data_IF_390653851581
#
_entry.id   IF_390653851581
#
_cell.length_a   1.000
_cell.length_b   1.000
_cell.length_c   1.000
_cell.angle_alpha   90.00
_cell.angle_beta   90.00
_cell.angle_gamma   90.00
#
_symmetry.space_group_name_H-M   'P 1'
#
loop_
_entity.id
_entity.type
_entity.pdbx_description
1 polymer ?
#
# COMPACT_ATOMS: atom_id res chain seq x y z
N UNK A 1 -0.47 -2.69 -6.33
CA UNK A 1 0.10 -4.13 -6.65
C UNK A 1 0.68 -3.48 -8.41
N UNK A 2 -0.46 -2.88 -9.07
CA UNK A 2 0.29 -2.99 -10.75
C UNK A 2 1.26 -2.41 -10.82
N UNK A 3 2.00 -1.88 -10.31
CA UNK A 3 2.99 -0.79 -10.55
C UNK A 3 4.23 -1.92 -10.67
N UNK A 4 4.11 -3.58 -9.62
CA UNK A 4 5.21 -3.98 -9.76
C UNK A 4 5.29 -5.38 -10.82
N UNK A 5 4.32 -4.94 -11.67
CA UNK A 5 3.95 -5.99 -12.86
C UNK A 5 4.90 -5.70 -14.03
N UNK A 6 5.33 -6.87 -14.32
CA UNK A 6 6.07 -6.65 -16.24
C UNK A 6 5.69 -5.71 -17.13
N UNK A 7 6.46 -4.81 -17.64
CA UNK A 7 5.57 -3.99 -18.63
C UNK A 7 4.91 -4.51 -19.69
N UNK A 8 5.29 -5.63 -19.87
CA UNK A 8 4.36 -6.22 -21.27
C UNK A 8 3.01 -7.01 -20.55
N UNK A 9 3.17 -7.24 -19.29
CA UNK A 9 1.87 -7.25 -18.92
C UNK A 9 0.50 -6.33 -18.62
N UNK A 10 1.57 -5.06 -18.30
CA UNK A 10 1.05 -3.20 -17.61
C UNK A 10 0.44 -3.00 -18.90
N UNK A 11 0.92 -2.85 -20.13
CA UNK A 11 0.36 -2.33 -21.12
C UNK A 11 0.18 -3.10 -22.36
N UNK A 12 0.68 -4.38 -22.37
CA UNK A 12 0.11 -5.60 -23.50
C UNK A 12 -1.61 -6.09 -23.12
N UNK A 13 -1.07 -6.30 -22.03
CA UNK A 13 -2.99 -6.94 -21.68
C UNK A 13 -4.36 -5.59 -21.79
N UNK A 14 -3.93 -4.12 -21.46
CA UNK A 14 -4.95 -3.54 -21.64
C UNK A 14 -5.02 -2.53 -23.07
N UNK A 15 -4.14 -3.17 -23.92
CA UNK A 15 -3.80 -2.48 -25.16
C UNK A 15 -4.74 -3.91 -26.46
N UNK A 16 -4.62 -5.20 -25.79
CA UNK A 16 -5.61 -6.49 -26.32
C UNK A 16 -6.83 -6.07 -25.88
N UNK A 17 -7.10 -6.20 -24.76
CA UNK A 17 -9.05 -5.95 -24.34
C UNK A 17 -8.97 -4.54 -25.36
N UNK A 18 -8.37 -3.45 -25.23
CA UNK A 18 -9.20 -2.30 -25.89
C UNK A 18 -9.33 -2.61 -27.30
N UNK A 19 -8.29 -3.49 -28.30
CA UNK A 19 -8.79 -3.77 -29.49
C UNK A 19 -10.03 -4.66 -29.31
N UNK A 20 -10.03 -5.62 -28.69
CA UNK A 20 -11.35 -6.38 -28.50
C UNK A 20 -12.31 -5.72 -28.26
N UNK A 21 -12.82 -4.90 -27.45
CA UNK A 21 -13.89 -3.95 -27.28
C UNK A 21 -13.91 -3.02 -28.54
N UNK A 22 -12.84 -2.56 -28.75
CA UNK A 22 -13.25 -1.91 -30.09
C UNK A 22 -13.62 -2.30 -30.86
N UNK A 23 -13.23 -3.47 -31.70
CA UNK A 23 -13.66 -4.18 -32.49
C UNK A 23 -15.35 -4.71 -32.03
N UNK A 24 -15.62 -5.18 -31.37
CA UNK A 24 -16.99 -5.69 -30.70
C UNK A 24 -18.26 -4.18 -30.76
N UNK A 25 -17.39 -2.75 -30.65
CA UNK A 25 -18.65 -1.73 -30.74
C UNK A 25 -18.62 -1.10 -32.52
N UNK A 26 -17.32 -1.82 -32.93
CA UNK A 26 -17.67 -1.10 -34.35
C UNK A 26 -17.70 -2.09 -35.15
N UNK A 27 -17.89 -3.41 -35.24
CA UNK A 27 -17.84 -4.74 -36.39
C UNK A 27 -19.40 -5.12 -35.97
N UNK A 28 -19.01 -5.54 -34.86
CA UNK A 28 -21.00 -5.97 -34.00
C UNK A 28 -22.01 -5.29 -33.95
N UNK A 29 -21.81 -3.66 -32.97
CA UNK A 29 -22.68 -2.87 -32.95
C UNK A 29 -22.57 -1.44 -34.04
N UNK A 30 -22.06 -1.57 -35.06
CA UNK A 30 -22.21 -0.78 -36.23
C UNK A 30 -22.05 0.69 -35.59
N UNK A 31 -21.00 0.96 -34.39
CA UNK A 31 -21.12 2.42 -34.39
C UNK A 31 -19.82 3.04 -35.11
N UNK A 32 -20.04 4.33 -35.40
CA UNK A 32 -19.19 5.07 -36.46
C UNK A 32 -17.77 5.16 -35.19
N UNK A 33 -16.58 5.33 -36.59
CA UNK A 33 -15.47 5.30 -36.18
C UNK A 33 -15.44 6.03 -34.79
N UNK A 34 -15.81 7.01 -34.57
CA UNK A 34 -15.32 7.95 -33.40
C UNK A 34 -16.01 7.61 -31.90
N UNK A 35 -17.34 7.07 -32.37
CA UNK A 35 -18.21 6.39 -31.17
C UNK A 35 -17.78 5.36 -30.44
N UNK A 36 -17.48 4.34 -31.46
CA UNK A 36 -16.68 3.24 -30.97
C UNK A 36 -15.03 3.86 -30.17
N UNK A 37 -14.67 4.67 -30.49
CA UNK A 37 -13.48 5.03 -29.80
C UNK A 37 -13.94 5.28 -28.42
N UNK A 38 -14.93 6.36 -28.42
CA UNK A 38 -15.62 6.41 -26.91
C UNK A 38 -15.99 5.55 -25.99
N UNK A 39 -16.56 4.91 -26.51
CA UNK A 39 -17.37 3.85 -25.92
C UNK A 39 -16.11 2.63 -25.28
N UNK A 40 -15.30 2.78 -26.65
CA UNK A 40 -14.06 1.91 -26.11
C UNK A 40 -13.53 2.24 -24.90
N UNK A 41 -13.45 3.56 -24.67
CA UNK A 41 -12.56 4.13 -23.73
C UNK A 41 -13.25 3.91 -22.17
N UNK A 42 -14.53 4.58 -22.57
CA UNK A 42 -15.56 4.70 -21.52
C UNK A 42 -15.84 3.36 -20.72
N UNK A 43 -15.82 2.63 -21.47
CA UNK A 43 -16.04 0.74 -21.06
C UNK A 43 -14.42 0.30 -20.50
N UNK A 44 -13.46 0.40 -21.13
CA UNK A 44 -12.05 0.20 -20.53
C UNK A 44 -12.01 0.88 -19.28
N UNK A 45 -12.51 2.27 -19.06
CA UNK A 45 -12.00 2.70 -17.41
C UNK A 45 -12.91 2.11 -16.70
N UNK A 46 -14.15 1.59 -17.06
CA UNK A 46 -15.13 0.93 -16.27
C UNK A 46 -14.98 -0.10 -15.63
N UNK A 47 -14.39 -0.91 -16.55
CA UNK A 47 -14.31 -2.40 -16.39
C UNK A 47 -13.01 -2.19 -15.48
N UNK A 48 -11.19 -1.82 -15.86
CA UNK A 48 -10.57 -1.15 -14.95
C UNK A 48 -10.74 -0.47 -13.41
N UNK A 49 -11.83 0.18 -13.21
CA UNK A 49 -12.08 0.79 -11.83
C UNK A 49 -12.93 -0.61 -11.11
N UNK A 50 -13.84 -1.43 -11.60
CA UNK A 50 -14.63 -2.25 -11.44
C UNK A 50 -13.29 -3.45 -11.41
N UNK A 51 -12.39 -3.77 -11.74
CA UNK A 51 -11.81 -5.13 -11.93
C UNK A 51 -10.22 -4.89 -10.83
N UNK A 52 -9.85 -3.45 -10.58
CA UNK A 52 -8.82 -2.82 -9.64
C UNK A 52 -9.38 -2.53 -8.28
N UNK A 53 -10.65 -2.48 -8.05
CA UNK A 53 -11.65 -2.11 -7.04
C UNK A 53 -11.99 -3.66 -6.44
N UNK A 54 -12.56 -4.46 -6.83
CA UNK A 54 -13.64 -5.66 -6.22
C UNK A 54 -12.63 -7.06 -6.64
N UNK A 55 -12.49 -6.82 -8.20
CA UNK A 55 -12.63 -8.31 -9.03
C UNK A 55 -11.24 -8.93 -8.63
N UNK A 56 -10.22 -8.35 -8.62
CA UNK A 56 -9.06 -8.36 -8.39
C UNK A 56 -8.44 -9.32 -7.76
N UNK A 57 -9.52 -9.51 -6.00
CA UNK A 57 -9.19 -10.61 -5.46
C UNK A 57 -9.27 -11.81 -6.28
N UNK A 58 -10.34 -12.03 -7.13
CA UNK A 58 -10.72 -13.37 -7.25
C UNK A 58 -9.84 -14.15 -8.57
N UNK A 59 -9.05 -13.01 -9.37
CA UNK A 59 -7.91 -13.26 -10.24
C UNK A 59 -6.49 -13.61 -9.78
N UNK A 60 -6.33 -12.79 -8.43
CA UNK A 60 -4.99 -12.75 -7.87
C UNK A 60 -5.01 -14.01 -7.50
N UNK A 61 -4.32 -15.01 -8.17
CA UNK A 61 -3.73 -16.49 -7.65
C UNK A 61 -2.33 -16.14 -7.19
N UNK A 62 -2.16 -17.46 -6.48
CA UNK A 62 -1.09 -17.71 -5.35
C UNK A 62 0.63 -17.37 -6.49
N UNK A 63 0.76 -17.94 -7.72
CA UNK A 63 1.36 -17.26 -8.64
C UNK A 63 2.03 -15.77 -8.83
N UNK A 64 0.64 -15.20 -8.50
CA UNK A 64 0.84 -13.24 -8.71
C UNK A 64 1.22 -12.93 -7.21
N UNK A 65 0.79 -13.97 -6.41
CA UNK A 65 1.07 -13.42 -4.76
C UNK A 65 2.32 -13.86 -4.41
N UNK A 66 2.79 -14.58 -4.56
CA UNK A 66 4.35 -15.29 -4.65
C UNK A 66 5.14 -14.22 -5.16
N UNK A 67 4.82 -14.37 -6.78
CA UNK A 67 5.74 -13.43 -7.73
C UNK A 67 5.87 -12.39 -7.80
N UNK A 68 4.94 -11.40 -7.95
CA UNK A 68 5.21 -10.19 -8.00
C UNK A 68 4.35 -9.23 -7.30
N UNK A 69 3.77 -9.82 -6.08
CA UNK A 69 3.18 -8.84 -4.92
C UNK A 69 2.67 -9.63 -3.64
N UNK A 70 2.69 -9.84 -2.48
CA UNK A 70 2.14 -10.48 -1.44
C UNK A 70 1.06 -9.88 -1.24
N UNK A 71 0.25 -10.17 -0.88
CA UNK A 71 -1.17 -10.02 -0.27
C UNK A 71 -1.42 -9.07 1.05
N UNK A 72 -0.73 -7.88 1.08
CA UNK A 72 -0.49 -7.19 2.26
C UNK A 72 -1.86 -7.03 3.09
N UNK A 73 -3.09 -7.25 2.45
CA UNK A 73 -4.34 -7.04 3.22
C UNK A 73 -4.57 -7.59 4.27
N UNK A 74 -5.21 -7.16 5.59
CA UNK A 74 -5.57 -7.56 6.44
C UNK A 74 -5.12 -6.76 7.65
N UNK A 75 -5.61 -7.25 8.91
CA UNK A 75 -5.10 -7.14 10.38
C UNK A 75 -3.29 -7.34 10.90
N UNK A 76 -2.85 -6.42 11.60
CA UNK A 76 -0.97 -6.24 11.44
C UNK A 76 -0.92 -6.05 13.13
N UNK A 77 -0.35 -6.21 13.63
CA UNK A 77 0.50 -6.20 15.05
C UNK A 77 1.88 -5.09 14.41
N UNK A 78 2.16 -3.77 14.64
CA UNK A 78 3.06 -3.27 14.81
C UNK A 78 3.89 -3.07 16.14
N UNK A 79 4.76 -3.67 16.34
CA UNK A 79 5.97 -3.25 17.35
C UNK A 79 7.27 -2.56 16.94
N UNK A 80 7.32 -1.57 17.84
CA UNK A 80 8.42 -0.24 17.60
C UNK A 80 9.64 -0.65 19.13
N UNK A 81 10.72 -0.57 18.81
CA UNK A 81 11.95 -0.25 19.60
C UNK A 81 12.54 1.08 19.30
N UNK A 82 12.51 2.01 20.10
CA UNK A 82 12.70 3.05 19.60
C UNK A 82 13.92 3.71 20.92
N UNK A 83 14.97 4.61 20.26
CA UNK A 83 15.79 5.02 20.52
C UNK A 83 15.48 5.66 22.07
N UNK A 84 14.35 6.53 22.37
CA UNK A 84 13.97 7.01 23.39
C UNK A 84 13.25 6.26 24.31
N UNK A 85 14.01 6.32 25.55
CA UNK A 85 13.92 6.07 27.00
C UNK A 85 14.49 4.71 27.26
N UNK A 86 15.42 4.45 26.84
CA UNK A 86 15.87 2.78 27.07
C UNK A 86 15.19 1.32 26.01
N UNK A 87 14.67 1.99 24.88
CA UNK A 87 14.31 1.28 24.45
C UNK A 87 13.29 0.60 24.97
N UNK A 88 11.83 1.30 24.37
CA UNK A 88 10.59 1.20 25.14
C UNK A 88 9.58 0.34 23.93
N UNK A 89 9.57 -0.69 24.20
CA UNK A 89 8.61 -2.04 22.96
C UNK A 89 6.89 -1.08 23.11
N UNK A 90 6.36 -0.92 21.86
CA UNK A 90 5.25 -0.25 21.96
C UNK A 90 4.48 -1.92 21.25
N UNK A 91 3.18 -2.14 21.50
CA UNK A 91 2.46 -2.60 20.29
C UNK A 91 1.19 -2.27 20.04
N UNK A 92 0.60 -2.22 18.99
CA UNK A 92 -0.09 -1.29 17.88
C UNK A 92 -0.97 -1.67 16.99
N UNK A 93 -2.14 -2.22 17.05
CA UNK A 93 -2.81 -2.39 15.91
C UNK A 93 -3.01 -1.85 14.17
N UNK A 94 -2.65 -2.54 13.46
CA UNK A 94 -2.62 -1.47 12.23
C UNK A 94 -3.65 -2.59 11.07
N UNK A 95 -4.04 -1.60 10.55
CA UNK A 95 -5.18 -2.26 9.52
C UNK A 95 -4.68 -1.87 7.90
N UNK A 96 -4.16 -2.58 6.91
CA UNK A 96 -3.72 -2.67 5.92
C UNK A 96 -4.92 -3.38 4.76
N UNK A 97 -5.57 -1.37 3.90
CA UNK A 97 -6.08 -2.10 3.09
C UNK A 97 -5.57 -1.39 1.72
N UNK A 98 -4.93 -2.91 0.76
CA UNK A 98 -4.61 -3.04 -0.58
C UNK A 98 -5.76 -3.09 -1.47
N UNK A 99 -5.79 -2.41 -2.56
CA UNK A 99 -6.70 -3.01 -4.20
C UNK A 99 -5.52 -2.87 -4.73
N UNK A 100 -5.60 -3.10 -6.15
CA UNK A 100 -4.60 -3.64 -7.01
C UNK A 100 -4.16 -2.19 -8.01
N UNK A 101 -4.34 -1.09 -7.13
CA UNK A 101 -4.03 0.36 -7.78
C UNK A 101 -3.61 0.99 -6.50
N UNK A 102 -3.89 0.61 -5.62
CA UNK A 102 -3.69 1.56 -4.47
C UNK A 102 -3.08 0.92 -3.01
N UNK A 103 -2.83 1.37 -1.19
CA UNK A 103 -2.39 0.62 -0.47
C UNK A 103 -2.64 2.04 0.64
N UNK A 104 -3.46 1.27 1.75
CA UNK A 104 -3.67 2.22 2.42
C UNK A 104 -3.51 1.88 3.82
N UNK A 105 -3.27 2.61 4.90
CA UNK A 105 -2.63 1.82 6.16
C UNK A 105 -3.37 3.34 7.14
N UNK A 106 -3.63 2.53 7.94
CA UNK A 106 -4.23 2.76 9.31
C UNK A 106 -4.03 2.10 10.89
N UNK A 107 -3.33 3.34 11.58
CA UNK A 107 -3.06 2.67 12.99
C UNK A 107 -3.66 2.89 14.24
N UNK A 108 -3.55 2.56 14.80
CA UNK A 108 -4.82 3.53 16.03
C UNK A 108 -4.03 2.47 17.49
N UNK A 109 -3.29 3.96 17.93
CA UNK A 109 -2.56 3.86 19.76
C UNK A 109 -4.13 4.05 20.89
N UNK A 110 -3.22 3.62 21.74
CA UNK A 110 -3.95 4.10 23.06
C UNK A 110 -4.02 5.93 22.73
N UNK A 111 -3.04 6.60 22.91
CA UNK A 111 -2.68 7.76 22.72
C UNK A 111 -2.84 8.78 21.62
N UNK A 112 -3.21 8.25 20.53
CA UNK A 112 -3.43 9.15 19.19
C UNK A 112 -3.96 7.63 17.94
N UNK A 113 -4.42 8.93 16.77
CA UNK A 113 -4.71 8.06 15.77
C UNK A 113 -3.43 8.31 14.82
N UNK A 114 -3.42 7.87 13.79
CA UNK A 114 -2.46 7.45 12.86
C UNK A 114 -2.95 7.44 11.62
N UNK A 115 -2.36 8.40 10.76
CA UNK A 115 -3.03 8.45 9.24
C UNK A 115 -1.29 8.09 8.08
N UNK A 116 -1.24 7.20 7.58
CA UNK A 116 -0.38 6.92 6.20
C UNK A 116 -1.15 8.39 5.51
N UNK A 117 0.12 8.96 4.90
CA UNK A 117 -0.37 10.08 4.21
C UNK A 117 0.01 9.39 2.81
N UNK A 118 1.44 8.74 2.41
CA UNK A 118 1.82 8.32 1.88
C UNK A 118 1.95 6.45 1.97
N UNK A 119 2.07 5.85 1.08
CA UNK A 119 2.21 4.44 1.10
C UNK A 119 2.28 3.78 -0.05
N UNK A 120 3.29 2.72 -0.15
CA UNK A 120 3.73 2.25 -1.17
C UNK A 120 4.68 1.14 -0.97
N UNK A 121 4.22 0.17 -1.64
CA UNK A 121 5.39 -1.17 -1.99
C UNK A 121 6.07 -1.67 -2.88
N UNK A 122 7.51 -1.40 -2.49
CA UNK A 122 8.57 -1.45 -3.75
C UNK A 122 9.21 -2.77 -4.12
N UNK A 123 9.59 -3.51 -5.22
CA UNK A 123 10.84 -4.55 -5.46
C UNK A 123 11.78 -3.82 -5.40
N UNK A 124 12.89 -4.66 -4.40
CA UNK A 124 14.18 -4.14 -4.51
C UNK A 124 14.84 -5.07 -5.28
N UNK A 125 16.44 -4.80 -5.64
CA UNK A 125 17.32 -4.77 -6.64
C UNK A 125 17.49 -6.41 -6.22
N UNK A 126 17.30 -7.01 -5.06
CA UNK A 126 17.62 -8.56 -4.89
C UNK A 126 16.24 -9.26 -4.33
N UNK A 127 15.29 -8.43 -5.49
CA UNK A 127 13.83 -9.72 -5.53
C UNK A 127 13.09 -9.31 -4.05
N UNK A 128 13.32 -8.82 -3.11
CA UNK A 128 12.42 -8.52 -1.96
C UNK A 128 11.99 -7.56 -2.28
N UNK A 129 10.33 -7.54 -1.47
CA UNK A 129 8.99 -6.73 -1.47
C UNK A 129 9.71 -5.93 -0.40
N UNK A 130 9.79 -4.79 -0.06
CA UNK A 130 9.47 -3.60 0.83
C UNK A 130 8.21 -2.57 0.64
N UNK A 131 8.10 -2.37 1.78
CA UNK A 131 6.62 -1.46 2.47
C UNK A 131 7.44 0.02 2.92
N UNK A 132 7.02 0.98 2.29
CA UNK A 132 7.22 2.86 2.46
C UNK A 132 6.35 3.38 2.76
N UNK A 133 6.15 3.72 3.95
CA UNK A 133 5.25 4.51 4.03
C UNK A 133 5.64 6.04 4.90
N UNK A 134 4.20 7.28 4.83
CA UNK A 134 4.45 8.32 5.94
C UNK A 134 3.61 8.44 6.22
N UNK A 135 3.48 8.91 7.78
CA UNK A 135 2.34 8.90 8.43
C UNK A 135 2.10 10.26 9.48
N UNK A 136 0.94 10.54 9.81
CA UNK A 136 0.91 11.29 10.52
C UNK A 136 0.35 11.25 11.53
N UNK A 137 0.78 11.52 12.98
CA UNK A 137 0.33 11.07 14.30
C UNK A 137 -0.25 12.35 14.74
N UNK A 138 -1.83 12.41 14.90
CA UNK A 138 -2.43 13.10 15.91
C UNK A 138 -2.59 12.47 17.20
N UNK A 139 -2.03 13.64 18.40
CA UNK A 139 -2.07 13.13 20.06
C UNK A 139 -3.63 13.51 20.13
N UNK A 140 -3.96 12.59 20.91
CA UNK A 140 -5.28 12.99 21.54
C UNK A 140 -5.36 13.15 22.66
N UNK A 141 -4.13 13.44 23.46
CA UNK A 141 -3.47 13.84 24.82
C UNK A 141 -2.73 13.91 25.14
N UNK A 142 -2.27 15.39 24.38
CA UNK A 142 -0.86 15.78 24.63
C UNK A 142 -0.63 16.13 25.77
N UNK A 143 0.77 16.37 26.54
CA UNK A 143 1.19 16.86 27.19
C UNK A 143 1.33 18.30 27.10
N UNK A 144 1.54 18.67 28.49
CA UNK A 144 1.90 20.33 28.06
C UNK A 144 3.27 20.60 27.31
N UNK A 145 3.93 19.61 27.09
CA UNK A 145 5.28 20.15 26.08
C UNK A 145 5.59 19.21 25.31
N UNK A 146 4.66 18.21 25.01
CA UNK A 146 4.08 17.32 23.62
C UNK A 146 3.50 18.20 22.38
N UNK A 147 4.04 17.66 20.89
CA UNK A 147 3.42 18.54 20.23
C UNK A 147 2.04 18.21 20.18
N UNK A 148 0.92 18.68 18.99
CA UNK A 148 -0.95 18.14 19.00
C UNK A 148 -0.32 17.08 17.76
N UNK A 149 0.31 17.36 16.64
CA UNK A 149 0.94 16.74 15.85
C UNK A 149 2.10 16.15 15.90
N UNK A 150 2.35 14.84 14.53
CA UNK A 150 4.09 14.86 14.19
C UNK A 150 4.20 13.36 13.53
N UNK A 151 4.94 13.93 12.44
CA UNK A 151 5.01 13.33 11.09
C UNK A 151 6.36 11.95 11.22
N UNK A 152 6.03 11.03 10.55
CA UNK A 152 7.15 10.42 10.25
C UNK A 152 6.82 9.07 8.95
N UNK A 153 7.92 9.01 9.06
CA UNK A 153 8.08 7.85 7.87
C UNK A 153 8.98 6.39 8.30
N UNK A 154 8.38 5.38 7.49
CA UNK A 154 8.87 4.09 7.75
C UNK A 154 9.45 3.11 6.80
N UNK A 155 10.57 2.38 6.74
CA UNK A 155 10.40 1.13 5.44
C UNK A 155 10.44 0.35 6.04
N UNK A 156 9.81 -0.90 6.29
CA UNK A 156 9.72 -2.03 6.52
C UNK A 156 10.40 -3.07 4.93
N UNK A 157 10.76 -4.35 5.12
CA UNK A 157 11.37 -5.17 4.29
C UNK A 157 10.57 -6.38 4.62
N UNK A 158 9.58 -6.98 3.81
CA UNK A 158 9.53 -8.09 4.04
C UNK A 158 10.49 -9.13 3.93
N UNK A 159 10.49 -10.02 5.50
CA UNK A 159 11.34 -11.08 5.95
C UNK A 159 10.28 -12.28 5.75
N UNK A 160 9.53 -12.69 5.52
CA UNK A 160 9.22 -14.02 5.47
C UNK A 160 7.47 -13.70 4.52
N UNK A 161 7.66 -13.87 3.46
CA UNK A 161 6.07 -13.83 2.61
C UNK A 161 4.81 -15.17 3.10
N UNK A 162 5.22 -16.31 3.10
CA UNK A 162 4.34 -17.36 4.32
C UNK A 162 3.75 -16.74 5.55
N UNK A 163 4.59 -16.29 6.09
CA UNK A 163 4.06 -15.39 7.06
C UNK A 163 3.59 -14.34 7.44
N UNK A 164 3.65 -13.16 6.43
CA UNK A 164 3.77 -12.14 6.23
C UNK A 164 4.41 -11.49 7.59
N UNK A 165 5.90 -11.52 7.10
CA UNK A 165 6.48 -10.80 8.47
C UNK A 165 7.20 -9.90 7.86
N UNK A 166 7.39 -8.43 8.40
CA UNK A 166 8.24 -7.25 7.74
C UNK A 166 9.11 -6.44 8.92
N UNK A 167 9.99 -6.52 9.19
CA UNK A 167 11.44 -5.78 9.64
C UNK A 167 11.57 -4.88 8.78
N UNK A 168 11.94 -3.57 9.42
CA UNK A 168 12.98 -2.06 9.20
C UNK A 168 12.67 -1.37 10.30
N UNK A 169 12.87 -0.03 9.78
CA UNK A 169 13.54 1.44 10.76
C UNK A 169 12.38 2.40 10.05
N UNK A 170 12.17 3.01 10.93
CA UNK A 170 11.56 4.05 11.03
C UNK A 170 11.92 5.55 11.85
N UNK A 171 11.43 6.36 11.78
CA UNK A 171 12.06 8.18 11.96
C UNK A 171 10.23 8.32 11.99
N UNK A 172 10.66 9.46 13.11
CA UNK A 172 9.79 10.76 13.53
C UNK A 172 10.52 11.98 14.15
N UNK A 173 9.84 13.15 13.63
CA UNK A 173 10.13 14.55 13.57
C UNK A 173 9.65 15.29 14.98
N UNK A 174 9.19 13.91 16.09
CA UNK A 174 8.25 14.58 17.58
C UNK A 174 9.65 15.43 17.71
N UNK A 175 9.85 16.16 18.46
CA UNK A 175 10.66 17.48 19.25
C UNK A 175 11.95 17.48 18.54
N UNK A 176 11.39 17.61 17.31
CA UNK A 176 13.32 17.86 16.18
C UNK A 176 13.77 18.74 16.72
N UNK A 177 12.88 20.11 17.12
CA UNK A 177 13.51 21.01 17.56
C UNK A 177 14.19 21.22 18.56
N UNK A 178 13.97 20.39 19.50
CA UNK A 178 14.79 20.32 20.63
C UNK A 178 15.96 19.37 20.37
N UNK A 179 16.38 18.30 19.05
CA UNK A 179 17.12 17.36 18.97
C UNK A 179 16.66 16.05 19.32
N UNK A 180 15.20 15.71 19.93
CA UNK A 180 15.00 15.10 20.70
C UNK A 180 14.33 13.85 19.29
N UNK A 181 14.44 14.49 18.28
CA UNK A 181 13.60 13.58 16.99
C UNK A 181 13.91 11.63 17.30
N UNK A 182 12.96 10.76 17.44
CA UNK A 182 12.70 9.25 17.69
C UNK A 182 13.04 9.14 16.52
N UNK A 183 13.71 7.40 16.42
CA UNK A 183 14.42 6.36 15.41
C UNK A 183 14.37 5.65 16.25
N UNK A 184 14.08 4.54 15.35
CA UNK A 184 14.45 2.75 15.17
C UNK A 184 13.75 1.73 15.18
N UNK A 185 13.43 0.87 15.36
CA UNK A 185 13.36 -0.70 14.50
C UNK A 185 11.89 -0.59 14.72
N UNK A 186 11.05 -1.10 13.72
CA UNK A 186 10.01 -1.48 13.35
C UNK A 186 9.56 -2.69 12.58
N UNK A 187 9.01 -3.59 13.47
CA UNK A 187 8.50 -5.13 12.82
C UNK A 187 6.70 -4.93 12.96
N UNK A 188 6.47 -5.28 11.71
CA UNK A 188 4.62 -5.90 11.32
C UNK A 188 4.74 -7.41 10.97
N UNK A 189 3.69 -7.86 12.34
CA UNK A 189 3.43 -9.40 12.03
C UNK A 189 1.66 -9.70 11.45
N UNK A 190 1.14 -9.67 10.67
CA UNK A 190 0.13 -10.54 9.97
C UNK A 190 -0.74 -11.14 11.24
N UNK A 191 -1.62 -10.49 11.50
CA UNK A 191 -2.81 -11.35 12.46
C UNK A 191 -3.13 -12.34 12.10
N UNK A 192 -2.94 -13.64 12.40
CA UNK A 192 -4.21 -14.73 12.14
C UNK A 192 -5.37 -14.88 11.92
#
# INVERSE_FOLDING_TARGET
>A
MWDLLPLKIKYGTPAAISIVVYSFFSEYLSQPFFRSISYTITTITVLAWISGKYLWKYFYIDYLKNNFCPDFNGQWIGSIESNYNGNTKIEFPIEIEASFFSIKMKGTTTIGRTYSNYCKIFRTEDDCFELHYMFKVFNDTPSVTDESFYEGAARLRVTDIKTMSMKGVFWTNRCWQNGENTAGVIKFEKKN
#
